data_IF_559231654479
#
_entry.id   IF_559231654479
#
_cell.length_a   1.000
_cell.length_b   1.000
_cell.length_c   1.000
_cell.angle_alpha   90.00
_cell.angle_beta   90.00
_cell.angle_gamma   90.00
#
_symmetry.space_group_name_H-M   'P 1'
#
loop_
_entity.id
_entity.type
_entity.pdbx_description
1 polymer ?
#
# COMPACT_ATOMS: atom_id res chain seq x y z
N UNK A 1 -24.66 43.54 52.88
CA UNK A 1 -23.55 42.64 52.83
C UNK A 1 -23.41 41.40 52.65
N UNK A 2 -24.20 40.64 51.67
CA UNK A 2 -23.10 40.46 50.07
C UNK A 2 -21.73 39.67 50.71
N UNK A 3 -21.78 38.64 50.03
CA UNK A 3 -21.95 37.68 49.61
C UNK A 3 -21.49 36.43 49.07
N UNK A 4 -21.90 34.99 49.48
CA UNK A 4 -20.57 33.74 49.20
C UNK A 4 -21.33 33.29 48.20
N UNK A 5 -21.08 32.95 46.75
CA UNK A 5 -21.13 32.39 45.29
C UNK A 5 -20.70 31.10 45.74
N UNK A 6 -21.27 30.23 45.99
CA UNK A 6 -20.73 28.78 45.86
C UNK A 6 -21.01 28.24 44.31
N UNK A 7 -19.46 28.45 44.00
CA UNK A 7 -19.45 27.61 42.72
C UNK A 7 -18.61 26.29 42.99
N UNK A 8 -19.17 25.26 43.76
CA UNK A 8 -18.42 24.18 43.82
C UNK A 8 -19.20 22.79 42.58
N UNK A 9 -19.19 23.19 41.19
CA UNK A 9 -19.09 21.72 40.56
C UNK A 9 -17.99 21.24 40.20
N UNK A 10 -17.39 20.11 41.05
CA UNK A 10 -16.70 19.54 40.81
C UNK A 10 -16.79 18.82 39.36
N UNK A 11 -16.22 18.62 38.26
CA UNK A 11 -16.56 18.58 37.36
C UNK A 11 -15.37 16.93 37.24
N UNK A 12 -16.27 15.65 37.43
CA UNK A 12 -15.40 14.52 37.77
C UNK A 12 -15.70 13.68 36.36
N UNK A 13 -14.90 14.13 35.25
CA UNK A 13 -14.94 13.71 34.18
C UNK A 13 -13.98 12.28 34.46
N UNK A 14 -14.55 11.16 34.59
CA UNK A 14 -14.02 9.89 34.54
C UNK A 14 -14.08 10.19 32.65
N UNK A 15 -12.38 9.96 32.32
CA UNK A 15 -11.77 9.46 31.48
C UNK A 15 -11.37 8.11 31.12
N UNK A 16 -12.65 7.37 30.88
CA UNK A 16 -12.50 6.35 30.90
C UNK A 16 -11.24 5.88 29.51
N UNK A 17 -9.76 5.93 29.92
CA UNK A 17 -9.42 5.29 29.05
C UNK A 17 -9.12 4.06 29.28
N UNK A 18 -10.07 3.47 27.85
CA UNK A 18 -10.38 2.04 27.67
C UNK A 18 -9.08 1.54 27.15
N UNK A 19 -8.81 0.33 27.10
CA UNK A 19 -7.60 -0.40 26.78
C UNK A 19 -7.27 -0.45 25.41
N UNK A 20 -6.10 -0.10 24.82
CA UNK A 20 -6.24 -0.65 23.28
C UNK A 20 -5.97 -1.76 22.86
N UNK A 21 -7.52 -2.54 23.01
CA UNK A 21 -8.00 -4.28 22.24
C UNK A 21 -7.18 -3.99 20.98
N UNK A 22 -6.69 -4.87 20.05
CA UNK A 22 -6.51 -4.55 19.46
C UNK A 22 -7.78 -4.00 18.28
N UNK A 23 -7.17 -3.09 17.37
CA UNK A 23 -8.02 -1.71 16.92
C UNK A 23 -9.03 -2.61 15.56
N UNK A 24 -9.97 -3.23 16.11
CA UNK A 24 -11.21 -3.59 15.69
C UNK A 24 -12.09 -2.62 14.91
N UNK A 25 -11.95 -2.09 13.96
CA UNK A 25 -12.83 -1.15 12.89
C UNK A 25 -14.12 -1.40 12.87
N UNK A 26 -14.87 -1.08 13.56
CA UNK A 26 -16.59 -1.28 13.33
C UNK A 26 -17.16 -0.23 12.33
N UNK A 27 -17.52 -0.53 11.23
CA UNK A 27 -18.06 0.29 10.22
C UNK A 27 -19.53 0.72 10.96
N UNK A 28 -20.27 0.39 11.11
CA UNK A 28 -21.50 0.83 11.90
C UNK A 28 -22.73 0.60 11.39
N UNK A 29 -23.93 0.73 11.67
CA UNK A 29 -24.77 0.21 10.75
C UNK A 29 -25.09 0.79 9.54
N UNK A 30 -25.56 0.12 8.39
CA UNK A 30 -25.68 0.34 7.31
C UNK A 30 -24.76 1.35 6.62
N UNK A 31 -23.17 0.75 6.74
CA UNK A 31 -21.90 0.72 5.82
C UNK A 31 -21.56 -0.17 5.97
N UNK A 32 -21.00 -0.82 4.23
CA UNK A 32 -20.71 -1.77 4.21
C UNK A 32 -19.16 -1.75 4.21
N UNK A 33 -18.38 -1.23 3.86
CA UNK A 33 -16.91 -1.05 3.50
C UNK A 33 -16.59 0.04 4.80
N UNK A 34 -15.66 -0.27 5.26
CA UNK A 34 -14.54 0.67 6.34
C UNK A 34 -12.93 -0.17 6.04
N UNK A 35 -11.88 1.03 6.59
CA UNK A 35 -10.95 1.14 6.18
C UNK A 35 -10.04 1.62 6.86
N UNK A 36 -9.07 1.56 6.48
CA UNK A 36 -7.49 2.33 6.89
C UNK A 36 -6.96 2.69 5.36
N UNK A 37 -6.43 4.20 5.11
CA UNK A 37 -5.55 4.64 4.61
C UNK A 37 -4.45 4.60 5.28
N UNK A 38 -3.40 3.90 4.60
CA UNK A 38 -1.96 3.70 5.47
C UNK A 38 -0.99 4.10 4.68
N UNK A 39 -0.45 5.57 5.49
CA UNK A 39 0.28 6.48 4.89
C UNK A 39 1.97 6.02 5.45
N UNK A 40 3.05 6.05 4.52
CA UNK A 40 4.57 5.38 5.26
C UNK A 40 4.67 6.89 5.49
N UNK A 41 5.26 7.52 6.48
CA UNK A 41 6.49 8.95 6.82
C UNK A 41 7.21 9.11 5.97
N UNK A 42 8.72 7.40 5.50
CA UNK A 42 9.61 7.27 5.39
C UNK A 42 11.06 7.54 6.30
N UNK A 43 10.18 7.77 7.91
CA UNK A 43 11.26 7.98 9.13
C UNK A 43 11.44 6.40 9.73
N UNK A 44 10.86 5.35 9.01
CA UNK A 44 10.69 4.17 9.32
C UNK A 44 12.05 3.19 8.79
N UNK A 45 12.14 1.97 9.41
CA UNK A 45 13.09 1.22 9.14
C UNK A 45 13.01 -0.04 7.85
N UNK A 46 14.04 -0.14 7.10
CA UNK A 46 14.40 -0.66 6.24
C UNK A 46 13.63 -0.38 4.93
N UNK A 47 11.90 -1.02 4.93
CA UNK A 47 11.08 -0.99 3.51
C UNK A 47 10.78 0.35 4.07
N UNK A 48 10.11 0.48 5.03
CA UNK A 48 9.43 1.93 5.75
C UNK A 48 10.61 3.41 5.32
N UNK A 49 11.60 2.86 4.56
CA UNK A 49 12.54 3.90 5.10
C UNK A 49 12.93 4.52 3.59
N UNK A 50 12.16 6.07 3.53
CA UNK A 50 12.30 6.36 2.19
C UNK A 50 12.38 8.13 1.88
N UNK A 51 12.91 8.56 0.71
CA UNK A 51 13.05 10.16 0.82
C UNK A 51 11.89 11.12 1.26
N UNK A 52 10.90 10.64 1.12
CA UNK A 52 8.94 11.56 0.68
C UNK A 52 8.09 11.12 1.13
N UNK A 53 7.29 10.94 2.09
CA UNK A 53 6.04 10.32 2.86
C UNK A 53 5.17 9.64 1.23
N UNK A 54 4.82 8.27 1.30
CA UNK A 54 4.33 7.56 0.70
C UNK A 54 3.07 6.61 0.60
N UNK A 55 1.98 6.56 -0.04
CA UNK A 55 0.91 5.66 -0.02
C UNK A 55 1.91 4.26 0.29
N UNK A 56 0.97 3.55 1.41
CA UNK A 56 1.08 2.18 1.65
C UNK A 56 0.10 1.34 1.09
N UNK A 57 -1.19 1.65 1.36
CA UNK A 57 -1.66 1.27 0.72
C UNK A 57 -3.26 1.34 1.44
N UNK A 58 -4.66 1.18 0.97
CA UNK A 58 -6.09 1.52 1.15
C UNK A 58 -6.31 -0.18 1.51
N UNK A 59 -6.57 -0.27 3.02
CA UNK A 59 -6.83 -1.41 3.67
C UNK A 59 -8.60 -1.93 4.22
N UNK A 60 -9.09 -2.48 3.37
CA UNK A 60 -10.35 -2.82 4.56
C UNK A 60 -10.17 -3.51 5.41
N UNK A 61 -10.81 -3.21 6.56
CA UNK A 61 -10.60 -3.84 7.69
C UNK A 61 -11.94 -4.89 8.14
N UNK A 62 -11.08 -6.01 7.54
CA UNK A 62 -12.06 -7.55 7.11
C UNK A 62 -11.50 -8.57 8.35
N UNK A 63 -12.56 -9.38 8.77
CA UNK A 63 -12.27 -9.97 9.45
C UNK A 63 -12.34 -9.89 10.75
N UNK A 64 -10.83 -10.21 11.39
CA UNK A 64 -10.50 -9.81 13.02
C UNK A 64 -10.11 -7.97 12.83
N UNK A 65 -10.01 -7.67 11.94
CA UNK A 65 -9.42 -6.05 11.87
C UNK A 65 -10.78 -5.32 11.58
N UNK A 66 -11.69 -5.77 11.51
CA UNK A 66 -13.08 -4.96 11.43
C UNK A 66 -13.87 -5.77 11.15
N UNK A 67 -15.67 -4.74 11.03
CA UNK A 67 -17.10 -5.11 10.36
C UNK A 67 -17.02 -5.04 8.97
N UNK A 68 -16.01 -4.55 8.60
CA UNK A 68 -15.89 -4.39 6.65
C UNK A 68 -16.15 -5.52 6.35
N UNK A 69 -17.38 -5.47 4.93
CA UNK A 69 -17.44 -6.46 4.05
C UNK A 69 -16.28 -6.60 3.01
N UNK A 70 -16.16 -8.01 2.88
CA UNK A 70 -15.35 -8.01 1.62
C UNK A 70 -16.31 -7.94 0.39
N UNK A 71 -15.90 -6.79 -0.47
CA UNK A 71 -17.24 -6.77 -1.49
C UNK A 71 -15.87 -7.20 -2.77
N UNK A 72 -16.35 -7.74 -4.09
CA UNK A 72 -15.52 -8.12 -4.91
C UNK A 72 -15.44 -6.90 -6.41
N UNK A 73 -14.76 -7.19 -7.14
CA UNK A 73 -14.63 -5.87 -7.41
C UNK A 73 -15.60 -6.34 -8.90
N UNK A 74 -16.29 -5.37 -9.56
CA UNK A 74 -16.98 -5.63 -10.90
C UNK A 74 -16.65 -6.73 -12.01
N UNK A 75 -15.31 -6.01 -12.19
CA UNK A 75 -14.45 -6.79 -13.24
C UNK A 75 -13.00 -7.05 -12.69
N UNK A 76 -12.45 -8.44 -12.74
CA UNK A 76 -11.65 -8.78 -12.65
C UNK A 76 -10.03 -8.81 -13.15
N UNK A 77 -9.83 -7.80 -14.80
CA UNK A 77 -9.11 -7.68 -15.40
C UNK A 77 -8.17 -7.16 -14.94
N UNK A 78 -6.84 -7.39 -14.39
CA UNK A 78 -5.55 -6.46 -14.17
C UNK A 78 -4.83 -5.71 -15.34
N UNK A 79 -5.24 -3.90 -15.14
CA UNK A 79 -4.38 -3.62 -15.72
C UNK A 79 -2.41 -3.19 -15.81
N UNK A 80 -2.21 -3.57 -14.91
CA UNK A 80 -0.96 -3.72 -14.33
C UNK A 80 0.21 -2.45 -15.18
N UNK A 81 -0.24 -1.27 -13.98
CA UNK A 81 0.33 -0.09 -14.33
C UNK A 81 0.61 0.82 -13.57
N UNK A 82 1.52 0.82 -13.38
CA UNK A 82 2.27 1.95 -12.26
C UNK A 82 1.83 3.24 -11.67
N UNK A 83 0.96 3.15 -11.01
CA UNK A 83 0.10 4.61 -10.52
C UNK A 83 1.19 5.10 -9.80
N UNK A 84 0.83 6.82 -10.10
CA UNK A 84 1.97 7.62 -9.91
C UNK A 84 1.76 7.90 -8.12
N UNK A 85 0.66 7.37 -7.40
CA UNK A 85 0.78 7.48 -5.82
C UNK A 85 1.47 6.67 -5.45
N UNK A 86 1.65 5.62 -6.12
CA UNK A 86 2.94 4.19 -5.23
C UNK A 86 4.47 4.70 -6.06
N UNK A 87 4.41 5.71 -7.22
CA UNK A 87 6.16 5.76 -7.52
C UNK A 87 6.55 6.25 -6.71
N UNK A 88 7.97 5.05 -6.29
CA UNK A 88 9.00 5.46 -5.44
C UNK A 88 10.47 5.36 -6.57
N UNK A 89 10.89 6.66 -6.01
CA UNK A 89 12.42 6.41 -7.00
C UNK A 89 13.22 5.01 -6.39
N UNK A 90 12.97 4.32 -7.63
CA UNK A 90 13.42 2.67 -7.57
C UNK A 90 13.24 1.68 -8.92
N UNK A 91 13.12 0.83 -8.52
CA UNK A 91 13.09 -0.51 -9.30
C UNK A 91 11.64 -0.85 -9.69
N UNK A 92 11.41 -0.20 -10.82
CA UNK A 92 9.72 -0.89 -11.53
C UNK A 92 9.39 -2.04 -11.10
N UNK A 93 10.14 -2.41 -11.01
CA UNK A 93 9.58 -4.73 -10.99
C UNK A 93 8.75 -4.42 -9.31
N UNK A 94 9.96 -3.85 -8.41
CA UNK A 94 9.40 -4.02 -7.10
C UNK A 94 7.82 -3.02 -6.73
N UNK A 95 7.97 -1.83 -7.55
CA UNK A 95 6.60 -1.04 -7.51
C UNK A 95 5.37 -1.86 -8.09
N UNK A 96 5.67 -2.30 -9.33
CA UNK A 96 4.35 -3.25 -10.01
C UNK A 96 4.19 -4.67 -8.97
N UNK A 97 5.44 -5.25 -8.16
CA UNK A 97 5.01 -6.50 -7.08
C UNK A 97 4.05 -5.90 -6.23
N UNK A 98 4.53 -4.69 -5.77
CA UNK A 98 3.48 -3.76 -4.34
C UNK A 98 2.41 -3.32 -4.70
N UNK A 99 2.03 -3.15 -6.36
CA UNK A 99 0.63 -2.68 -6.14
C UNK A 99 -0.32 -3.53 -6.53
N UNK A 100 0.80 -5.21 -7.18
CA UNK A 100 -0.06 -6.08 -7.39
C UNK A 100 0.07 -7.09 -5.92
N UNK A 101 0.36 -6.97 -4.74
CA UNK A 101 0.24 -6.92 -3.56
C UNK A 101 -1.17 -6.05 -3.24
N UNK A 102 -1.06 -4.85 -2.93
CA UNK A 102 -1.98 -4.06 -2.76
C UNK A 102 -3.23 -4.53 -3.06
N UNK A 103 -2.96 -4.83 -4.61
CA UNK A 103 -5.19 -5.49 -5.14
C UNK A 103 -5.06 -6.36 -4.83
N UNK A 104 -4.20 -7.33 -4.69
CA UNK A 104 -4.88 -8.84 -4.47
C UNK A 104 -5.42 -9.62 -3.08
N UNK A 105 -4.36 -8.08 -2.07
CA UNK A 105 -4.65 -8.36 -0.66
C UNK A 105 -5.49 -7.49 -0.53
N UNK A 106 -6.26 -6.35 -1.11
CA UNK A 106 -6.95 -5.62 -0.31
C UNK A 106 -7.66 -4.75 -1.46
N UNK A 107 -7.00 -4.84 -2.44
CA UNK A 107 -8.33 -4.20 -3.32
C UNK A 107 -9.40 -5.22 -4.09
N UNK A 108 -9.33 -6.26 -4.13
CA UNK A 108 -9.85 -7.20 -3.86
C UNK A 108 -11.34 -7.10 -3.31
N UNK A 109 -11.18 -6.65 -2.54
CA UNK A 109 -12.41 -6.90 -1.00
C UNK A 109 -12.91 -5.12 -1.41
N UNK A 110 -12.05 -4.19 -2.00
CA UNK A 110 -12.84 -2.55 -1.94
C UNK A 110 -13.90 -2.33 -2.33
N UNK A 111 -14.80 -2.68 -2.77
CA UNK A 111 -15.56 -2.86 -3.82
C UNK A 111 -15.36 -1.64 -4.71
N UNK A 112 -14.21 -1.88 -5.38
CA UNK A 112 -13.96 -1.23 -6.56
C UNK A 112 -14.72 -1.69 -7.51
N UNK A 113 -14.40 -0.58 -8.84
CA UNK A 113 -15.16 -1.00 -10.13
C UNK A 113 -14.01 -2.05 -10.80
N UNK A 114 -12.95 -2.18 -10.64
CA UNK A 114 -11.61 -2.89 -10.92
C UNK A 114 -10.48 -2.09 -10.64
N UNK A 115 -9.09 -2.46 -10.69
CA UNK A 115 -8.34 -2.52 -10.06
C UNK A 115 -7.46 -0.84 -10.66
N UNK A 116 -7.76 -0.34 -11.78
CA UNK A 116 -7.63 1.24 -12.11
C UNK A 116 -8.67 2.05 -10.84
N UNK A 117 -9.53 1.69 -10.78
CA UNK A 117 -10.81 2.28 -9.81
C UNK A 117 -10.13 2.27 -8.29
N UNK A 118 -9.75 1.23 -8.29
CA UNK A 118 -8.92 1.41 -6.54
C UNK A 118 -7.70 1.83 -6.25
N UNK A 119 -6.83 2.11 -7.67
CA UNK A 119 -5.93 2.55 -7.45
C UNK A 119 -6.32 4.59 -7.63
N UNK A 120 -6.87 4.46 -8.33
CA UNK A 120 -7.40 6.20 -8.83
C UNK A 120 -7.96 6.25 -7.57
N UNK A 121 -8.72 5.77 -6.59
CA UNK A 121 -9.44 6.52 -5.50
C UNK A 121 -8.37 6.77 -4.31
N UNK A 122 -7.07 5.21 -4.75
CA UNK A 122 -5.96 5.77 -3.29
C UNK A 122 -5.11 7.03 -3.41
N UNK A 123 -5.16 7.07 -5.07
CA UNK A 123 -4.51 8.53 -5.01
C UNK A 123 -4.96 9.41 -4.78
N UNK A 124 -6.23 9.41 -5.63
CA UNK A 124 -7.31 10.84 -5.21
C UNK A 124 -7.30 11.19 -3.23
N UNK A 125 -7.32 9.93 -2.38
CA UNK A 125 -7.50 10.35 -0.88
C UNK A 125 -6.66 10.73 -0.29
N UNK A 126 -5.41 10.11 -1.00
CA UNK A 126 -3.66 10.17 -0.21
C UNK A 126 -3.17 11.81 -0.76
N UNK A 127 -3.48 12.04 -2.02
CA UNK A 127 -2.74 13.72 -2.23
C UNK A 127 -2.66 14.66 -1.42
N UNK A 128 -3.64 14.99 -0.40
CA UNK A 128 -3.91 15.90 0.24
C UNK A 128 -2.93 15.43 1.35
N UNK A 129 -3.68 14.37 1.83
CA UNK A 129 -2.94 14.08 3.22
C UNK A 129 -0.83 13.91 3.34
N UNK A 130 -0.45 13.15 1.97
CA UNK A 130 0.86 13.16 1.99
C UNK A 130 1.29 14.96 1.43
N UNK A 131 0.90 15.63 0.69
CA UNK A 131 1.34 17.00 0.26
C UNK A 131 1.34 17.75 2.24
N UNK A 132 -0.02 17.18 3.01
CA UNK A 132 0.41 17.81 4.31
C UNK A 132 1.73 17.62 4.88
N UNK A 133 1.93 16.15 4.83
CA UNK A 133 3.08 15.17 5.62
C UNK A 133 4.37 15.78 5.36
N UNK A 134 4.20 16.34 4.15
CA UNK A 134 5.45 16.95 3.17
C UNK A 134 6.34 18.22 3.49
N UNK A 135 5.08 18.88 3.83
CA UNK A 135 4.97 20.42 4.32
C UNK A 135 5.67 20.39 5.71
N UNK A 136 5.39 18.85 6.77
CA UNK A 136 5.48 19.11 7.79
C UNK A 136 6.58 18.36 8.38
N UNK A 137 7.67 17.52 6.82
CA UNK A 137 8.69 16.54 7.34
C UNK A 137 10.03 17.28 7.97
N UNK A 138 10.01 18.57 8.08
CA UNK A 138 11.24 19.03 8.60
C UNK A 138 11.20 18.96 10.27
N UNK A 139 9.99 18.89 10.86
CA UNK A 139 9.73 18.50 12.13
C UNK A 139 9.59 17.15 12.72
N UNK A 140 9.99 16.25 11.97
CA UNK A 140 9.44 14.75 11.95
C UNK A 140 8.11 14.12 11.94
N UNK A 141 8.12 12.79 12.31
CA UNK A 141 7.24 11.77 12.48
C UNK A 141 6.30 12.68 13.29
N UNK A 142 6.12 13.02 14.59
CA UNK A 142 5.26 13.64 14.92
C UNK A 142 4.82 14.64 14.63
N UNK A 143 5.42 15.69 13.74
CA UNK A 143 4.61 16.65 13.39
C UNK A 143 4.21 16.56 12.03
N UNK A 144 4.17 15.54 11.81
CA UNK A 144 3.09 15.16 10.07
C UNK A 144 1.97 14.32 11.03
N UNK A 145 1.49 14.11 11.55
CA UNK A 145 0.60 13.27 12.84
C UNK A 145 -0.03 14.51 13.39
N UNK A 146 0.55 15.91 13.67
CA UNK A 146 0.14 16.93 14.32
C UNK A 146 -0.70 17.56 12.84
N UNK A 147 -0.01 17.79 11.81
CA UNK A 147 -0.26 18.53 10.51
C UNK A 147 -1.59 17.51 10.27
N UNK A 148 -1.68 16.40 10.12
CA UNK A 148 -2.83 15.80 9.09
C UNK A 148 -3.94 15.81 10.54
N UNK A 149 -3.91 15.83 11.86
CA UNK A 149 -4.59 16.31 12.76
C UNK A 149 -5.66 17.47 13.02
N UNK A 150 -4.67 18.82 12.73
CA UNK A 150 -4.51 20.04 12.24
C UNK A 150 -5.68 21.08 11.09
N UNK A 151 -5.37 19.95 10.21
CA UNK A 151 -6.15 19.75 9.00
C UNK A 151 -7.62 18.95 8.85
N UNK A 152 -7.93 18.77 10.51
CA UNK A 152 -9.28 17.68 10.53
C UNK A 152 -9.47 16.20 9.88
N UNK A 153 -7.80 15.25 9.82
CA UNK A 153 -7.78 13.93 8.67
C UNK A 153 -8.31 13.04 9.91
N UNK A 154 -9.10 11.86 9.63
CA UNK A 154 -9.63 11.43 10.86
C UNK A 154 -8.27 10.78 10.80
N UNK A 155 -7.34 10.25 11.84
CA UNK A 155 -6.22 9.84 12.07
C UNK A 155 -6.73 8.90 13.50
N UNK A 156 -6.92 7.41 12.60
CA UNK A 156 -7.60 6.08 13.41
C UNK A 156 -6.54 5.77 14.12
N UNK A 157 -5.16 5.62 13.36
CA UNK A 157 -4.20 4.84 14.14
C UNK A 157 -2.60 5.80 13.56
N UNK A 158 -1.49 5.64 14.47
CA UNK A 158 -0.42 6.31 14.40
C UNK A 158 0.25 4.62 14.65
N UNK A 159 0.99 3.97 13.58
CA UNK A 159 2.22 2.91 14.09
C UNK A 159 3.49 3.64 14.13
N UNK A 160 4.10 3.99 15.59
CA UNK A 160 5.10 4.21 15.77
C UNK A 160 6.19 2.79 15.65
N UNK A 161 5.71 1.75 15.21
CA UNK A 161 7.44 1.10 14.55
C UNK A 161 7.66 0.76 13.75
N UNK A 162 6.85 1.33 12.36
CA UNK A 162 7.14 1.56 11.08
C UNK A 162 6.65 3.29 10.44
N UNK A 163 6.56 4.10 11.37
CA UNK A 163 6.36 5.77 11.39
C UNK A 163 5.13 5.59 10.39
N UNK A 164 4.13 4.59 10.56
CA UNK A 164 2.93 4.43 9.63
C UNK A 164 1.61 5.66 10.30
N UNK A 165 0.78 6.66 9.85
CA UNK A 165 0.12 6.98 10.03
C UNK A 165 -1.51 6.59 9.11
N UNK A 166 -2.59 5.90 9.26
CA UNK A 166 -3.11 5.36 9.75
C UNK A 166 -4.76 6.29 9.36
N UNK A 167 -5.17 6.88 8.25
CA UNK A 167 -6.35 7.65 8.35
C UNK A 167 -7.55 6.37 7.99
N UNK A 168 -8.55 6.30 9.33
CA UNK A 168 -9.98 5.97 8.66
C UNK A 168 -10.76 6.25 7.55
N UNK A 169 -11.28 5.09 6.84
CA UNK A 169 -12.02 5.40 5.55
C UNK A 169 -13.11 4.33 5.79
N UNK A 170 -14.53 5.10 4.71
CA UNK A 170 -15.40 4.10 4.65
C UNK A 170 -16.25 4.62 3.24
N UNK A 171 -16.70 3.50 2.67
CA UNK A 171 -17.29 3.56 1.24
C UNK A 171 -18.33 3.00 1.11
N UNK A 172 -19.56 3.18 0.96
CA UNK A 172 -20.53 2.74 0.19
C UNK A 172 -20.99 1.87 -0.36
N UNK A 173 -22.69 1.27 -0.93
CA UNK A 173 -22.40 -0.12 -1.66
C UNK A 173 -21.79 0.19 -3.28
N UNK A 174 -21.87 1.73 -3.31
CA UNK A 174 -21.26 2.13 -4.41
C UNK A 174 -19.67 2.07 -4.54
N UNK A 175 -18.76 1.99 -3.92
CA UNK A 175 -17.47 1.38 -3.37
C UNK A 175 -16.67 2.66 -3.45
N UNK A 176 -17.36 3.81 -3.34
CA UNK A 176 -16.55 4.74 -3.25
C UNK A 176 -16.08 5.77 -1.96
N UNK A 177 -14.79 5.42 -1.87
CA UNK A 177 -14.05 5.29 -0.51
C UNK A 177 -13.92 7.23 -0.43
N UNK A 178 -14.03 7.68 0.94
CA UNK A 178 -14.06 8.53 1.80
C UNK A 178 -13.32 8.80 3.09
N UNK A 179 -12.63 9.20 3.18
CA UNK A 179 -12.17 9.69 4.60
C UNK A 179 -12.98 10.22 5.69
N UNK A 180 -13.64 9.82 6.62
CA UNK A 180 -14.36 10.20 8.03
C UNK A 180 -13.71 9.60 9.50
N UNK A 181 -14.22 9.98 9.81
CA UNK A 181 -13.61 9.60 11.37
C UNK A 181 -14.65 8.57 11.73
N UNK A 182 -14.31 7.21 12.29
CA UNK A 182 -14.84 6.25 12.94
C UNK A 182 -16.51 6.00 13.18
N UNK A 183 -16.78 7.28 13.74
CA UNK A 183 -18.57 7.65 14.43
C UNK A 183 -19.21 8.28 13.44
N UNK A 184 -18.59 8.78 12.45
CA UNK A 184 -19.24 9.06 11.44
C UNK A 184 -19.29 8.58 9.93
N UNK A 185 -19.08 7.36 10.37
CA UNK A 185 -19.30 6.41 8.37
C UNK A 185 -20.75 6.46 8.42
N UNK A 186 -21.46 5.95 9.42
CA UNK A 186 -23.15 5.61 8.64
C UNK A 186 -23.89 6.99 7.85
N UNK A 187 -22.82 8.35 8.43
CA UNK A 187 -23.41 9.37 7.72
C UNK A 187 -22.57 9.59 6.73
N UNK A 188 -21.52 9.19 6.13
CA UNK A 188 -20.79 9.44 5.11
C UNK A 188 -21.10 8.89 3.81
N UNK A 189 -21.17 7.27 4.48
CA UNK A 189 -21.40 6.16 3.84
C UNK A 189 -22.12 5.28 3.90
N UNK A 190 -23.22 5.81 5.05
CA UNK A 190 -24.47 4.61 4.93
C UNK A 190 -25.62 4.73 4.10
N UNK A 191 -26.43 3.99 4.33
CA UNK A 191 -27.51 3.65 3.08
C UNK A 191 -28.65 5.54 2.84
N UNK A 192 -28.20 6.34 4.11
CA UNK A 192 -29.16 7.88 3.86
C UNK A 192 -28.29 8.81 3.27
N UNK A 193 -26.96 8.56 2.97
CA UNK A 193 -25.86 8.92 2.44
C UNK A 193 -26.39 9.58 1.07
N UNK A 194 -26.53 11.04 1.05
CA UNK A 194 -27.19 11.24 -0.87
C UNK A 194 -25.69 10.23 -1.82
N UNK A 195 -26.57 9.93 -2.19
CA UNK A 195 -26.03 9.53 -3.66
C UNK A 195 -25.03 9.86 -4.36
N UNK A 196 -23.37 10.02 -4.18
CA UNK A 196 -22.71 10.53 -4.40
C UNK A 196 -22.83 10.99 -6.18
N UNK A 197 -22.54 12.34 -6.31
CA UNK A 197 -23.15 13.23 -7.77
C UNK A 197 -22.50 11.40 -8.26
N UNK A 198 -22.73 11.36 -9.67
CA UNK A 198 -22.63 9.76 -10.09
C UNK A 198 -21.43 10.58 -11.20
N UNK A 199 -19.94 10.38 -11.18
CA UNK A 199 -19.21 10.50 -11.30
C UNK A 199 -19.57 11.09 -13.12
N UNK A 200 -19.69 12.12 -13.49
CA UNK A 200 -19.91 12.76 -14.19
C UNK A 200 -19.09 11.93 -15.33
N UNK A 201 -19.35 11.32 -16.03
CA UNK A 201 -17.84 10.51 -16.70
C UNK A 201 -17.35 11.36 -17.82
N UNK A 202 -15.65 11.60 -17.07
CA UNK A 202 -14.52 12.77 -17.19
C UNK A 202 -15.00 13.21 -18.72
N UNK A 203 -15.57 14.25 -19.08
CA UNK A 203 -16.23 14.39 -20.21
C UNK A 203 -15.58 14.06 -21.91
N UNK A 204 -15.44 12.85 -22.33
CA UNK A 204 -14.61 12.10 -23.60
C UNK A 204 -15.09 13.09 -24.58
N UNK A 205 -13.92 13.79 -24.18
CA UNK A 205 -13.34 14.41 -25.22
C UNK A 205 -11.68 15.27 -24.60
N UNK A 206 -10.93 14.57 -24.55
CA UNK A 206 -9.42 14.56 -24.19
C UNK A 206 -9.59 13.65 -25.91
N UNK A 207 -8.72 13.63 -27.21
CA UNK A 207 -8.68 13.04 -28.02
C UNK A 207 -7.00 12.54 -27.98
N UNK A 208 -6.45 13.06 -26.84
CA UNK A 208 -5.10 12.23 -26.14
C UNK A 208 -4.91 11.71 -25.32
N UNK A 209 -3.87 10.90 -25.12
CA UNK A 209 -3.26 10.26 -23.91
C UNK A 209 -2.51 10.54 -23.07
N UNK A 210 -2.68 11.12 -22.03
CA UNK A 210 -1.99 11.76 -20.68
C UNK A 210 -1.13 10.23 -19.92
N UNK A 211 -0.06 10.18 -19.65
CA UNK A 211 0.75 9.46 -18.51
C UNK A 211 -0.25 9.43 -17.44
N UNK A 212 -0.79 7.65 -17.24
CA UNK A 212 -1.47 7.49 -16.06
C UNK A 212 -2.73 8.11 -15.88
N UNK A 213 -2.97 7.99 -17.04
CA UNK A 213 -4.90 8.61 -17.48
C UNK A 213 -5.51 7.59 -18.31
N UNK A 214 -6.97 7.72 -18.08
CA UNK A 214 -7.75 6.35 -18.96
C UNK A 214 -7.75 7.35 -19.97
N UNK A 215 -7.30 6.71 -21.40
CA UNK A 215 -7.35 7.99 -22.25
C UNK A 215 -9.08 7.67 -23.04
N UNK A 216 -9.46 7.39 -24.58
CA UNK A 216 -10.33 7.39 -25.57
C UNK A 216 -10.47 5.91 -25.20
N UNK A 217 -11.74 5.66 -25.14
CA UNK A 217 -12.63 4.36 -25.47
C UNK A 217 -11.84 3.33 -26.67
N UNK A 218 -11.47 2.48 -26.53
CA UNK A 218 -11.12 1.43 -27.69
C UNK A 218 -11.66 -0.09 -27.71
N UNK A 219 -12.00 -0.86 -29.05
CA UNK A 219 -11.89 -2.26 -28.77
C UNK A 219 -10.41 -2.81 -29.15
N UNK A 220 -9.97 -2.11 -30.03
CA UNK A 220 -8.52 -2.74 -30.82
C UNK A 220 -7.69 -1.27 -30.99
N UNK A 221 -5.73 -2.03 -30.59
CA UNK A 221 -4.72 -1.03 -31.19
C UNK A 221 -5.16 0.09 -32.43
N UNK A 222 -5.48 -0.59 -32.84
CA UNK A 222 -6.15 0.43 -34.31
C UNK A 222 -6.57 1.65 -34.28
N UNK A 223 -7.94 1.35 -33.10
CA UNK A 223 -8.24 2.93 -32.54
C UNK A 223 -7.44 3.56 -31.76
N UNK A 224 -6.61 3.53 -31.16
CA UNK A 224 -5.26 4.55 -30.77
C UNK A 224 -4.80 4.71 -31.39
N UNK A 225 -4.63 4.74 -32.77
CA UNK A 225 -3.48 4.90 -33.40
C UNK A 225 -3.81 6.05 -34.28
N UNK A 226 -3.03 7.51 -34.43
CA UNK A 226 -3.38 8.74 -34.40
C UNK A 226 -3.98 9.43 -33.46
N UNK A 227 -3.97 8.69 -32.50
CA UNK A 227 -4.84 10.25 -31.21
C UNK A 227 -3.29 10.11 -30.37
N UNK A 228 -2.93 11.77 -30.67
CA UNK A 228 -1.85 12.17 -29.72
C UNK A 228 -1.68 11.74 -28.28
N UNK A 229 -0.47 10.99 -28.43
CA UNK A 229 0.02 10.48 -26.96
C UNK A 229 -0.92 9.04 -26.30
N UNK A 230 -1.61 8.59 -27.82
CA UNK A 230 -1.68 7.44 -27.46
C UNK A 230 -1.09 6.52 -28.17
N UNK A 231 -1.07 4.56 -27.37
CA UNK A 231 0.07 4.04 -28.32
C UNK A 231 -0.81 2.68 -28.77
N UNK A 232 -1.34 2.43 -27.47
CA UNK A 232 -2.71 1.03 -27.70
C UNK A 232 -3.81 1.16 -27.39
N UNK A 233 -4.58 0.00 -27.09
CA UNK A 233 -5.70 0.15 -26.42
C UNK A 233 -5.69 -1.07 -25.23
N UNK A 234 -4.24 -1.72 -25.27
CA UNK A 234 -4.02 -2.63 -24.57
C UNK A 234 -5.52 -3.79 -23.99
N UNK A 235 -6.30 -3.86 -24.77
CA UNK A 235 -7.36 -4.64 -24.34
C UNK A 235 -8.09 -4.13 -23.02
N UNK A 236 -7.64 -3.20 -22.41
CA UNK A 236 -8.38 -2.26 -21.37
C UNK A 236 -10.00 -1.98 -21.82
N UNK A 237 -10.17 -1.94 -22.56
CA UNK A 237 -11.56 -0.99 -23.38
C UNK A 237 -11.02 0.45 -23.19
N UNK A 238 -10.08 1.13 -23.42
CA UNK A 238 -9.42 2.48 -23.08
C UNK A 238 -8.02 2.80 -23.72
N UNK A 239 -7.65 3.87 -24.82
CA UNK A 239 -6.34 3.96 -25.24
C UNK A 239 -5.02 4.16 -23.58
N UNK A 240 -4.25 3.92 -23.86
CA UNK A 240 -3.59 3.97 -23.28
C UNK A 240 -1.72 4.88 -23.92
N UNK A 241 -1.15 5.80 -23.13
CA UNK A 241 0.08 6.48 -23.18
C UNK A 241 1.16 5.43 -23.24
N UNK A 242 1.33 3.90 -22.24
CA UNK A 242 2.24 3.30 -22.06
C UNK A 242 2.11 2.48 -23.71
N UNK A 243 3.47 2.39 -24.15
CA UNK A 243 3.69 1.74 -25.39
C UNK A 243 3.67 0.49 -24.81
N UNK A 244 3.55 -0.61 -25.89
CA UNK A 244 3.93 -2.48 -25.52
C UNK A 244 5.82 -2.22 -25.30
N UNK A 245 5.81 -2.55 -24.00
CA UNK A 245 7.24 -3.14 -23.82
C UNK A 245 7.41 -4.11 -24.79
N UNK A 246 8.47 -4.54 -25.75
CA UNK A 246 8.82 -4.81 -26.77
C UNK A 246 9.57 -5.47 -25.86
N UNK A 247 9.31 -7.11 -25.82
CA UNK A 247 10.21 -8.10 -24.92
C UNK A 247 11.54 -8.00 -25.27
N UNK A 248 11.83 -6.83 -26.39
CA UNK A 248 13.53 -6.91 -27.12
C UNK A 248 14.13 -6.01 -25.88
N UNK A 249 13.62 -4.82 -25.13
CA UNK A 249 13.89 -3.99 -24.09
C UNK A 249 14.99 -4.36 -23.05
N UNK A 250 14.44 -5.91 -22.36
CA UNK A 250 14.63 -6.66 -21.81
C UNK A 250 15.70 -7.49 -22.02
N UNK A 251 16.10 -7.66 -23.03
CA UNK A 251 17.54 -8.79 -23.64
C UNK A 251 18.41 -8.02 -23.72
N UNK A 252 18.17 -6.41 -24.22
CA UNK A 252 19.12 -5.56 -24.56
C UNK A 252 20.08 -4.93 -23.07
N UNK A 253 19.36 -4.91 -22.00
CA UNK A 253 20.07 -5.14 -20.60
C UNK A 253 20.38 -6.06 -19.84
N UNK A 254 20.25 -7.69 -20.14
CA UNK A 254 21.10 -8.66 -20.02
C UNK A 254 22.49 -9.19 -21.02
N UNK A 255 22.32 -7.86 -22.05
CA UNK A 255 23.70 -8.67 -22.80
C UNK A 255 25.05 -7.85 -22.17
N UNK A 256 24.80 -7.23 -21.50
CA UNK A 256 26.53 -6.22 -20.93
C UNK A 256 26.38 -6.75 -19.22
N UNK A 257 27.09 -7.83 -19.21
CA UNK A 257 28.30 -8.07 -18.31
C UNK A 257 28.66 -9.67 -18.18
N UNK A 258 29.38 -10.08 -19.56
CA UNK A 258 30.30 -11.07 -18.91
C UNK A 258 31.33 -10.54 -19.37
N UNK A 259 32.56 -9.94 -18.43
CA UNK A 259 33.74 -9.50 -18.62
C UNK A 259 34.42 -10.72 -19.26
N UNK A 260 35.45 -10.97 -20.47
CA UNK A 260 35.95 -12.00 -20.84
C UNK A 260 36.98 -12.67 -19.67
N UNK A 261 37.43 -13.86 -19.77
CA UNK A 261 38.35 -14.11 -18.83
C UNK A 261 39.56 -14.08 -19.36
N UNK A 262 39.94 -13.56 -18.44
CA UNK A 262 41.86 -12.98 -18.33
C UNK A 262 42.50 -14.08 -18.57
N UNK A 263 42.95 -14.15 -19.52
CA UNK A 263 43.88 -14.95 -20.23
C UNK A 263 45.05 -14.99 -19.25
N UNK A 264 45.25 -16.10 -18.35
CA UNK A 264 46.42 -16.10 -17.62
C UNK A 264 47.93 -16.15 -18.40
N UNK A 265 48.32 -15.09 -18.36
CA UNK A 265 50.28 -15.30 -18.65
C UNK A 265 51.01 -15.16 -17.62
N UNK A 266 51.29 -17.15 -17.03
CA UNK A 266 52.27 -16.90 -16.33
C UNK A 266 52.78 -16.45 -15.20
N UNK A 267 53.02 -17.32 -13.52
CA UNK A 267 54.54 -16.87 -13.53
C UNK A 267 54.25 -18.45 -12.42
N UNK A 268 55.48 -18.74 -12.48
CA UNK A 268 56.17 -20.11 -12.05
C UNK A 268 56.72 -20.33 -10.31
N UNK A 269 56.24 -21.15 -10.04
CA UNK A 269 57.19 -21.51 -8.37
C UNK A 269 56.66 -20.47 -7.42
N UNK A 270 55.70 -21.55 -6.28
CA UNK A 270 56.56 -21.95 -5.22
C UNK A 270 54.90 -22.61 -4.15
N UNK A 271 54.86 -23.79 -3.97
CA UNK A 271 55.63 -24.73 -3.50
C UNK A 271 55.12 -24.46 -2.10
N UNK A 272 54.52 -24.68 -1.14
CA UNK A 272 54.67 -25.07 0.25
C UNK A 272 53.76 -25.20 1.19
N UNK A 273 52.89 -26.35 1.92
CA UNK A 273 52.21 -26.38 2.73
C UNK A 273 50.79 -26.33 2.80
N UNK A 274 50.06 -27.47 2.35
CA UNK A 274 49.09 -27.83 2.98
C UNK A 274 49.25 -28.88 3.60
N UNK A 275 48.74 -28.71 5.02
CA UNK A 275 48.70 -29.67 5.97
C UNK A 275 47.87 -29.00 6.92
N UNK A 276 47.41 -29.49 7.41
CA UNK A 276 46.12 -29.11 9.12
C UNK A 276 45.19 -27.96 9.35
N UNK A 277 44.02 -27.75 9.12
CA UNK A 277 42.90 -27.68 9.36
C UNK A 277 41.68 -28.48 8.51
N UNK A 278 41.73 -30.05 8.96
CA UNK A 278 40.56 -30.68 9.03
C UNK A 278 40.11 -31.67 10.07
N UNK A 279 40.37 -31.18 11.19
CA UNK A 279 39.73 -31.99 11.96
C UNK A 279 38.66 -31.25 13.27
N UNK A 280 38.23 -29.94 12.74
CA UNK A 280 37.65 -29.83 14.05
C UNK A 280 36.35 -29.30 13.60
N UNK A 281 35.66 -29.32 12.55
CA UNK A 281 34.33 -29.39 11.76
C UNK A 281 33.21 -30.34 11.73
N UNK A 282 33.89 -31.62 12.62
CA UNK A 282 33.24 -32.51 12.44
C UNK A 282 32.22 -33.13 13.73
N UNK A 283 32.58 -31.99 14.58
CA UNK A 283 31.78 -32.45 16.26
C UNK A 283 30.82 -31.38 16.73
N UNK A 284 30.70 -30.33 15.97
CA UNK A 284 29.00 -29.62 16.23
C UNK A 284 28.36 -29.98 15.64
N UNK A 285 28.50 -30.58 14.15
CA UNK A 285 27.02 -30.86 13.51
C UNK A 285 26.49 -32.06 14.09
N UNK A 286 27.06 -32.88 15.21
CA UNK A 286 25.82 -33.99 16.16
C UNK A 286 25.67 -33.56 17.28
N UNK A 287 25.61 -32.23 17.78
CA UNK A 287 25.05 -31.91 18.91
C UNK A 287 24.08 -31.23 18.38
N UNK A 288 23.87 -30.42 17.64
CA UNK A 288 22.43 -29.64 16.82
C UNK A 288 21.50 -30.80 16.44
N UNK A 289 21.26 -32.09 16.09
CA UNK A 289 20.82 -33.07 15.41
C UNK A 289 20.33 -33.72 16.68
N UNK A 290 20.15 -33.99 18.39
CA UNK A 290 19.97 -34.71 19.23
C UNK A 290 19.33 -33.71 19.97
N UNK A 291 18.94 -32.24 19.78
CA UNK A 291 17.93 -31.38 20.80
C UNK A 291 16.95 -30.99 19.43
N UNK A 292 16.54 -31.85 18.18
CA UNK A 292 15.42 -31.48 17.90
C UNK A 292 14.32 -32.83 17.94
N UNK A 293 14.88 -34.15 18.20
CA UNK A 293 14.10 -35.03 18.50
C UNK A 293 13.23 -35.06 19.96
N UNK A 294 13.34 -34.31 20.95
CA UNK A 294 12.81 -34.23 21.92
C UNK A 294 11.86 -33.02 21.92
N UNK A 295 11.11 -32.51 21.17
CA UNK A 295 10.62 -31.00 20.77
C UNK A 295 9.21 -31.84 20.60
N UNK A 296 8.65 -32.66 19.92
CA UNK A 296 7.50 -33.38 19.49
C UNK A 296 6.92 -32.57 18.41
N UNK A 297 6.85 -32.01 17.64
CA UNK A 297 6.70 -30.69 16.72
C UNK A 297 6.18 -31.69 14.88
N UNK A 298 4.98 -32.43 15.09
CA UNK A 298 4.82 -33.05 14.26
C UNK A 298 4.46 -31.71 13.16
N UNK A 299 4.83 -32.02 11.89
CA UNK A 299 4.82 -31.56 10.67
C UNK A 299 3.39 -30.94 10.19
N UNK A 300 3.32 -29.99 9.94
CA UNK A 300 2.04 -29.47 9.24
C UNK A 300 2.66 -28.66 8.24
N UNK A 301 1.92 -28.60 6.85
CA UNK A 301 2.92 -28.02 5.79
C UNK A 301 3.03 -26.74 5.67
N UNK A 302 3.80 -26.51 5.03
CA UNK A 302 4.73 -25.21 4.61
C UNK A 302 3.75 -24.28 3.78
N UNK A 303 2.91 -23.59 4.23
CA UNK A 303 2.28 -22.14 3.54
C UNK A 303 2.61 -20.99 3.87
N UNK A 304 3.27 -20.34 3.42
CA UNK A 304 4.10 -18.92 3.17
C UNK A 304 3.37 -18.07 3.41
N UNK A 305 2.79 -17.82 5.14
CA UNK A 305 2.15 -16.43 5.62
C UNK A 305 3.03 -15.77 6.81
N UNK A 306 3.69 -15.77 6.95
CA UNK A 306 4.86 -14.37 7.91
C UNK A 306 5.15 -12.93 7.18
N UNK A 307 4.11 -12.36 6.62
CA UNK A 307 4.44 -10.84 6.86
C UNK A 307 3.31 -10.49 7.77
N UNK A 308 3.61 -10.54 9.06
CA UNK A 308 2.49 -9.49 9.67
C UNK A 308 2.74 -8.52 10.10
N UNK A 309 2.52 -7.26 8.83
CA UNK A 309 2.60 -5.76 9.43
C UNK A 309 0.82 -5.49 9.69
#
# INVERSE_FOLDING_TARGET
>A
MAGLRSWARALLGILAVLPAEGRYMNCGPGVPLCGVLALESGFGRNYYRHKEPVVHGLWPQVGNYGSSKCMPPRSDGPTRMVYSCYRTEGDRRHTLWFEGHEWAKHGRCAGAVDEDDFFAQVCALSSRPLQLMEDARSGGFEAMVSALRRAGYPVFAVDTHNDQIELSACAGMDGRWKLAPVGRFPEVCGAGAAPAPKPTPPAVGGDVCVPNRRGPRCHSDSQCSGIPGCSRCAHSGYCTSTPLYSEAAEATLLTVAVPAPLTAGGAVLAAGCWVAVLAAGGLLAAAVQLRLERSGATAALLDDQYLTI
#
